data_IF_449282677576
#
_entry.id   IF_449282677576
#
_cell.length_a   1.000
_cell.length_b   1.000
_cell.length_c   1.000
_cell.angle_alpha   90.00
_cell.angle_beta   90.00
_cell.angle_gamma   90.00
#
_symmetry.space_group_name_H-M   'P 1'
#
loop_
_entity.id
_entity.type
_entity.pdbx_description
1 polymer ?
#
# COMPACT_ATOMS: atom_id res chain seq x y z
N UNK A 1 1.76 -24.56 -7.80
CA UNK A 1 3.04 -23.50 -7.06
C UNK A 1 3.90 -22.61 -7.80
N UNK A 2 3.12 -21.84 -9.12
CA UNK A 2 3.42 -20.60 -9.53
C UNK A 2 3.30 -19.20 -8.21
N UNK A 3 2.29 -19.44 -7.69
CA UNK A 3 1.38 -18.21 -7.09
C UNK A 3 1.79 -17.61 -5.68
N UNK A 4 2.86 -18.29 -5.18
CA UNK A 4 3.72 -18.44 -3.93
C UNK A 4 4.87 -17.43 -4.37
N UNK A 5 5.43 -17.60 -5.21
CA UNK A 5 6.91 -17.19 -5.62
C UNK A 5 6.46 -15.79 -5.94
N UNK A 6 5.34 -15.54 -6.73
CA UNK A 6 5.69 -14.48 -7.34
C UNK A 6 4.50 -13.21 -6.35
N UNK A 7 4.04 -14.09 -5.38
CA UNK A 7 3.40 -13.33 -4.25
C UNK A 7 4.63 -13.26 -2.97
N UNK A 8 5.55 -13.54 -2.72
CA UNK A 8 6.95 -13.46 -2.20
C UNK A 8 7.44 -12.38 -2.78
N UNK A 9 7.63 -12.18 -3.90
CA UNK A 9 8.10 -11.01 -4.63
C UNK A 9 7.71 -9.52 -4.60
N UNK A 10 6.22 -9.83 -4.73
CA UNK A 10 5.21 -8.60 -4.53
C UNK A 10 5.79 -8.28 -3.16
N UNK A 11 5.68 -8.92 -2.56
CA UNK A 11 5.44 -8.72 -0.78
C UNK A 11 6.93 -8.20 -0.70
N UNK A 12 7.89 -8.47 -0.99
CA UNK A 12 9.31 -8.14 -1.07
C UNK A 12 9.28 -6.73 -1.43
N UNK A 13 8.48 -6.15 -2.57
CA UNK A 13 9.07 -5.24 -3.40
C UNK A 13 8.31 -4.41 -2.41
N UNK A 14 6.98 -4.25 -1.80
CA UNK A 14 6.43 -3.82 -0.88
C UNK A 14 6.91 -3.04 0.14
N UNK A 15 7.27 -4.23 1.01
CA UNK A 15 8.41 -4.04 2.04
C UNK A 15 9.12 -3.31 1.91
N UNK A 16 10.69 -3.01 0.78
CA UNK A 16 11.18 -2.17 0.35
C UNK A 16 11.01 -0.64 0.34
N UNK A 17 9.41 -0.63 -0.29
CA UNK A 17 9.07 0.24 -0.84
C UNK A 17 8.60 1.40 1.05
N UNK A 18 7.95 0.24 1.82
CA UNK A 18 7.49 0.68 2.83
C UNK A 18 8.68 1.57 3.98
N UNK A 19 10.12 0.61 3.88
CA UNK A 19 11.15 1.45 4.75
C UNK A 19 11.45 2.60 4.08
N UNK A 20 11.33 2.75 2.69
CA UNK A 20 11.91 4.06 2.15
C UNK A 20 11.10 4.91 2.54
N UNK A 21 9.72 4.68 2.80
CA UNK A 21 8.58 5.82 2.85
C UNK A 21 8.68 5.81 4.51
N UNK A 22 8.98 4.96 5.58
CA UNK A 22 9.04 5.05 7.20
C UNK A 22 10.03 6.75 7.52
N UNK A 23 9.65 7.23 8.66
CA UNK A 23 10.33 8.49 9.24
C UNK A 23 11.43 8.46 9.96
N UNK A 24 11.74 6.95 9.61
CA UNK A 24 12.87 6.27 10.99
C UNK A 24 14.29 5.98 9.43
N UNK A 25 13.48 6.92 8.54
CA UNK A 25 14.68 6.80 7.18
C UNK A 25 15.66 8.15 7.43
N UNK A 26 17.16 8.14 7.77
CA UNK A 26 17.35 9.53 8.13
C UNK A 26 17.07 10.65 7.12
N UNK A 27 16.86 12.21 7.49
CA UNK A 27 16.57 13.06 6.15
C UNK A 27 17.44 13.21 5.17
N UNK A 28 18.70 12.85 5.46
CA UNK A 28 19.62 12.71 3.88
C UNK A 28 19.59 11.57 3.21
N UNK A 29 18.43 10.67 3.66
CA UNK A 29 18.30 9.97 2.25
C UNK A 29 17.00 10.09 1.42
N UNK A 30 16.14 11.36 2.92
CA UNK A 30 14.40 12.17 2.12
C UNK A 30 14.62 12.98 0.87
N UNK A 31 14.98 12.12 -0.53
CA UNK A 31 14.77 13.65 -1.35
C UNK A 31 13.21 14.08 -1.17
N UNK A 32 13.20 15.19 -1.68
CA UNK A 32 11.64 15.39 -1.73
C UNK A 32 10.54 14.89 -2.60
N UNK A 33 10.89 14.69 -3.45
CA UNK A 33 10.42 12.91 -4.17
C UNK A 33 9.54 12.35 -3.24
N UNK A 34 10.06 12.01 -2.20
CA UNK A 34 9.98 10.68 -1.66
C UNK A 34 8.11 11.59 -0.73
N UNK A 35 8.23 12.80 -0.03
CA UNK A 35 7.15 13.31 0.18
C UNK A 35 6.23 13.85 0.00
N UNK A 36 6.54 13.75 -1.56
CA UNK A 36 5.22 14.20 -2.77
C UNK A 36 4.95 12.09 -2.83
N UNK A 37 5.38 11.46 -2.82
CA UNK A 37 5.49 10.35 -2.97
C UNK A 37 4.47 9.78 -1.83
N UNK A 38 4.51 10.10 -0.34
CA UNK A 38 4.36 9.73 0.80
C UNK A 38 2.83 10.50 0.84
N UNK A 39 2.55 11.39 0.51
CA UNK A 39 1.32 12.11 0.33
C UNK A 39 0.12 11.52 -0.69
N UNK A 40 0.91 11.37 -1.71
CA UNK A 40 -0.01 10.85 -2.97
C UNK A 40 -0.54 8.75 -2.76
N UNK A 41 0.76 8.72 -2.19
CA UNK A 41 0.33 7.28 -2.19
C UNK A 41 -0.19 6.45 -0.88
N UNK A 42 -0.54 5.34 -0.71
CA UNK A 42 -1.09 4.41 0.41
C UNK A 42 -0.32 4.21 1.48
N UNK A 43 0.85 4.95 1.25
CA UNK A 43 2.18 4.07 2.57
C UNK A 43 2.38 4.55 4.03
N UNK A 44 1.38 6.43 3.60
CA UNK A 44 0.98 7.14 5.01
C UNK A 44 -0.21 6.57 6.33
N UNK A 45 -0.43 5.26 5.27
CA UNK A 45 -1.95 4.36 5.75
C UNK A 45 -1.40 3.23 6.67
N UNK A 46 0.12 2.71 6.33
CA UNK A 46 0.56 1.64 6.92
C UNK A 46 1.36 2.15 7.91
N UNK A 47 0.95 1.91 9.11
CA UNK A 47 1.53 2.45 10.50
C UNK A 47 2.45 1.40 11.13
N UNK A 48 3.04 0.91 10.77
CA UNK A 48 3.88 -0.12 11.21
C UNK A 48 4.54 -0.17 12.54
N UNK A 49 5.07 0.92 12.57
CA UNK A 49 5.72 1.67 13.88
C UNK A 49 4.19 1.24 15.13
N UNK A 50 3.09 1.47 14.86
CA UNK A 50 2.02 1.71 15.33
C UNK A 50 1.46 0.02 15.66
N UNK A 51 2.41 -1.03 15.15
CA UNK A 51 2.27 -2.54 15.21
C UNK A 51 3.28 -3.13 16.41
N UNK A 52 4.58 -2.61 16.08
CA UNK A 52 5.46 -2.74 16.73
C UNK A 52 5.54 -2.36 18.43
N UNK A 53 4.78 -0.73 18.18
CA UNK A 53 4.41 -0.71 20.03
C UNK A 53 3.58 -1.22 20.87
N UNK A 54 2.70 -2.00 19.85
CA UNK A 54 1.61 -2.40 20.46
C UNK A 54 0.19 -1.98 20.70
N UNK A 55 0.21 -0.70 20.21
CA UNK A 55 -1.23 0.51 19.93
C UNK A 55 -1.97 -0.55 18.94
N UNK A 56 -3.65 0.32 18.70
CA UNK A 56 -4.79 0.04 17.79
C UNK A 56 -5.13 0.82 16.63
N UNK A 57 -4.02 2.00 16.74
CA UNK A 57 -3.60 2.77 15.58
C UNK A 57 -3.55 2.10 14.01
N UNK A 58 -2.84 1.23 13.85
CA UNK A 58 -2.91 0.50 12.82
C UNK A 58 -4.61 -0.23 12.55
N UNK A 59 -5.68 -0.30 13.13
CA UNK A 59 -6.63 -0.93 13.15
C UNK A 59 -7.66 0.29 12.17
N UNK A 60 -7.44 1.11 12.43
CA UNK A 60 -8.27 2.05 11.74
C UNK A 60 -7.80 2.04 10.56
N UNK A 61 -6.60 2.67 10.00
CA UNK A 61 -5.72 2.95 9.13
C UNK A 61 -6.37 1.55 7.91
N UNK A 62 -5.96 0.35 8.62
CA UNK A 62 -6.22 -0.80 8.23
C UNK A 62 -7.74 -0.63 7.50
N UNK A 63 -9.06 -0.41 8.67
CA UNK A 63 -9.57 -0.18 7.44
C UNK A 63 -10.26 0.28 6.66
N UNK A 64 -9.50 1.95 6.62
CA UNK A 64 -9.77 2.38 5.11
C UNK A 64 -9.14 2.13 3.93
N UNK A 65 -7.66 1.25 4.29
CA UNK A 65 -6.85 0.63 2.88
C UNK A 65 -8.47 -0.30 2.10
N UNK A 66 -8.64 -1.58 3.08
CA UNK A 66 -10.00 -1.99 2.99
C UNK A 66 -11.17 -1.48 2.04
N UNK A 67 -12.13 -0.32 2.90
CA UNK A 67 -12.55 0.34 2.07
C UNK A 67 -11.97 0.90 0.57
N UNK A 68 -11.15 1.43 0.79
CA UNK A 68 -10.31 1.88 -0.84
C UNK A 68 -10.58 0.73 -1.74
N UNK A 69 -9.73 -0.48 -1.11
CA UNK A 69 -9.95 -1.72 -2.28
C UNK A 69 -11.07 -2.14 -2.51
N UNK A 70 -12.54 -1.90 -1.56
CA UNK A 70 -13.79 -2.52 -1.79
C UNK A 70 -14.25 -1.61 -2.67
N UNK A 71 -14.03 0.13 -3.05
CA UNK A 71 -14.87 1.33 -3.95
C UNK A 71 -13.62 0.63 -5.10
N UNK A 72 -12.46 0.69 -5.30
CA UNK A 72 -11.59 0.65 -6.29
C UNK A 72 -12.23 -0.82 -7.49
N UNK A 73 -12.37 -2.28 -6.57
CA UNK A 73 -12.44 -3.25 -7.07
C UNK A 73 -14.16 -3.21 -7.51
N UNK A 74 -15.36 -2.75 -7.14
CA UNK A 74 -16.60 -2.23 -7.74
C UNK A 74 -16.26 -1.25 -9.16
N UNK A 75 -15.81 -0.33 -8.57
CA UNK A 75 -15.39 0.35 -9.81
C UNK A 75 -14.94 -0.33 -11.14
N UNK A 76 -13.52 -0.95 -10.37
CA UNK A 76 -12.88 -1.66 -11.85
C UNK A 76 -13.84 -2.83 -12.76
N UNK A 77 -15.06 -3.52 -11.54
CA UNK A 77 -16.15 -4.62 -11.94
C UNK A 77 -17.12 -3.28 -12.91
N UNK A 78 -17.52 -2.40 -12.78
CA UNK A 78 -18.15 -1.69 -13.49
C UNK A 78 -17.55 -1.27 -14.74
N UNK A 79 -16.46 -1.07 -14.65
CA UNK A 79 -15.77 0.00 -16.00
C UNK A 79 -15.39 -2.08 -16.88
N UNK A 80 -15.01 -2.73 -16.25
CA UNK A 80 -14.72 -3.90 -16.77
C UNK A 80 -16.12 -4.55 -17.68
N UNK A 81 -16.70 -4.57 -17.17
CA UNK A 81 -18.01 -4.74 -17.59
C UNK A 81 -18.93 -3.63 -18.94
N UNK A 82 -18.51 -2.82 -19.00
CA UNK A 82 -19.08 -1.96 -19.73
C UNK A 82 -18.35 -1.68 -20.85
N UNK A 83 -16.98 -2.24 -20.58
CA UNK A 83 -15.84 -2.57 -21.90
C UNK A 83 -15.78 -4.15 -22.00
N UNK A 84 -16.46 -4.51 -22.48
CA UNK A 84 -16.00 -6.25 -23.07
C UNK A 84 -14.54 -5.79 -23.86
N UNK A 85 -14.00 -5.99 -23.19
CA UNK A 85 -12.54 -6.55 -24.16
C UNK A 85 -12.57 -8.19 -23.79
N UNK A 86 -12.80 -8.58 -25.62
CA UNK A 86 -12.84 -9.87 -25.43
C UNK A 86 -11.37 -10.62 -24.99
N UNK A 87 -12.14 -11.67 -24.14
CA UNK A 87 -11.05 -12.49 -23.45
C UNK A 87 -10.18 -13.43 -24.30
#
# INVERSE_FOLDING_TARGET
MSTGGGFAVLTLVFTILGMFASESTPAMMRMEALDLFNSVSLVTLFDISSIVDGTSAYLWKFGILIAITIISFIIGITVFNKKDLPL
#
